data_IF_495119323443
#
_entry.id   IF_495119323443
#
_cell.length_a   1.000
_cell.length_b   1.000
_cell.length_c   1.000
_cell.angle_alpha   90.00
_cell.angle_beta   90.00
_cell.angle_gamma   90.00
#
_symmetry.space_group_name_H-M   'P 1'
#
loop_
_entity.id
_entity.type
_entity.pdbx_description
1 polymer ?
#
# COMPACT_ATOMS: atom_id res chain seq x y z
N UNK A 1 0.38 -15.84 4.53
CA UNK A 1 0.14 -14.06 5.38
C UNK A 1 -1.57 -13.20 4.33
N UNK A 2 -2.19 -13.35 5.21
CA UNK A 2 -3.44 -12.34 5.47
C UNK A 2 -2.97 -11.25 5.74
N UNK A 3 -3.75 -10.19 4.78
CA UNK A 3 -3.25 -8.97 4.74
C UNK A 3 -4.28 -9.15 6.22
N UNK A 4 -3.61 -8.40 7.57
CA UNK A 4 -3.98 -8.34 8.92
C UNK A 4 -4.45 -6.74 9.12
N UNK A 5 -5.59 -6.87 8.20
CA UNK A 5 -6.00 -4.93 8.41
C UNK A 5 -5.45 -4.33 7.56
N UNK A 6 -5.85 -2.96 6.86
CA UNK A 6 -5.61 -2.10 6.58
C UNK A 6 -6.12 -1.16 7.61
N UNK A 7 -5.20 -0.44 7.84
CA UNK A 7 -5.21 1.08 8.97
C UNK A 7 -5.38 2.16 8.21
N UNK A 8 -6.22 3.26 8.56
CA UNK A 8 -5.95 4.90 8.37
C UNK A 8 -5.75 5.47 9.34
N UNK A 9 -4.10 5.25 9.27
CA UNK A 9 -3.01 5.83 10.05
C UNK A 9 -2.96 7.28 9.93
N UNK A 10 -3.97 8.05 10.70
CA UNK A 10 -3.51 9.58 10.63
C UNK A 10 -3.38 10.05 12.40
N UNK A 11 -2.12 10.64 12.02
CA UNK A 11 -1.33 10.84 13.37
C UNK A 11 -1.34 10.09 14.31
N UNK A 12 -1.52 8.92 14.57
CA UNK A 12 -1.05 7.87 15.29
C UNK A 12 0.34 7.78 15.32
N UNK A 13 0.72 6.85 16.96
CA UNK A 13 2.34 6.11 17.09
C UNK A 13 2.15 5.07 16.63
N UNK A 14 2.65 4.44 15.47
CA UNK A 14 3.26 3.43 15.74
C UNK A 14 4.36 2.72 15.70
N UNK A 15 5.31 1.81 15.87
CA UNK A 15 5.94 0.97 14.77
C UNK A 15 5.92 0.01 14.59
N UNK A 16 7.38 -0.83 13.71
CA UNK A 16 7.12 -1.92 13.01
C UNK A 16 7.96 -2.61 13.78
N UNK A 17 7.62 -4.28 13.87
CA UNK A 17 8.59 -5.18 14.30
C UNK A 17 9.54 -5.90 13.40
N UNK A 18 9.99 -6.71 13.61
CA UNK A 18 10.70 -7.79 13.21
C UNK A 18 10.00 -8.69 12.35
N UNK A 19 10.27 -9.26 11.61
CA UNK A 19 9.39 -10.03 10.80
C UNK A 19 7.93 -9.68 10.10
N UNK A 20 7.70 -8.27 9.90
CA UNK A 20 6.57 -7.88 9.80
C UNK A 20 7.07 -7.61 8.58
N UNK A 21 6.15 -7.58 6.88
CA UNK A 21 5.98 -7.38 6.04
C UNK A 21 4.86 -6.25 5.65
N UNK A 22 4.97 -5.08 5.25
CA UNK A 22 3.60 -4.00 5.23
C UNK A 22 3.89 -2.86 3.89
N UNK A 23 3.11 -2.63 3.38
CA UNK A 23 2.31 -1.45 2.30
C UNK A 23 1.84 -0.37 3.19
N UNK A 24 3.01 0.56 3.00
CA UNK A 24 2.17 1.84 3.81
C UNK A 24 2.30 2.48 2.32
N UNK A 25 0.82 3.38 2.47
CA UNK A 25 0.33 4.47 1.14
C UNK A 25 0.22 5.22 2.26
N UNK A 26 0.51 6.19 1.29
CA UNK A 26 0.70 7.93 2.08
C UNK A 26 0.85 8.73 0.94
N UNK A 27 0.11 9.78 1.05
CA UNK A 27 0.57 10.88 0.56
C UNK A 27 2.23 11.57 1.38
N UNK A 28 2.73 12.08 -0.20
CA UNK A 28 4.44 12.98 -0.25
C UNK A 28 4.45 13.47 1.42
N UNK A 29 5.32 13.26 2.03
CA UNK A 29 5.30 14.43 3.41
C UNK A 29 6.60 13.93 4.23
N UNK A 30 7.63 14.90 4.24
CA UNK A 30 8.69 15.15 4.79
C UNK A 30 8.57 15.30 6.07
N UNK A 31 7.67 15.36 7.14
CA UNK A 31 7.45 15.49 8.31
C UNK A 31 7.43 13.85 9.13
N UNK A 32 8.18 13.59 9.51
CA UNK A 32 8.79 12.31 10.41
C UNK A 32 8.44 12.72 12.04
N UNK A 33 7.75 12.30 13.13
CA UNK A 33 8.28 13.06 14.25
C UNK A 33 8.41 11.93 14.71
N UNK A 34 9.86 11.54 15.33
CA UNK A 34 10.55 10.05 15.72
C UNK A 34 10.47 10.22 17.27
N UNK A 35 9.68 9.44 18.32
CA UNK A 35 9.54 9.01 19.44
C UNK A 35 10.52 8.04 20.20
N UNK A 36 10.90 7.22 18.76
CA UNK A 36 11.81 6.37 19.59
C UNK A 36 12.27 5.77 18.00
N UNK A 37 13.79 5.09 18.50
CA UNK A 37 14.21 4.98 17.32
C UNK A 37 15.70 3.58 17.21
N UNK A 38 14.97 2.92 18.80
CA UNK A 38 15.55 1.44 19.06
C UNK A 38 17.08 1.27 19.21
N UNK A 39 17.74 2.54 19.07
CA UNK A 39 19.06 3.27 19.99
C UNK A 39 19.70 3.00 18.36
N UNK A 40 19.07 2.84 17.23
CA UNK A 40 20.11 3.07 16.13
C UNK A 40 21.09 3.97 15.98
N UNK A 41 22.73 3.54 15.48
CA UNK A 41 23.37 4.56 15.08
C UNK A 41 23.70 4.46 13.56
N UNK A 42 24.24 5.53 13.45
CA UNK A 42 24.61 5.86 11.97
C UNK A 42 26.01 5.40 12.34
N UNK A 43 27.07 4.96 10.61
CA UNK A 43 28.21 4.77 10.84
C UNK A 43 29.22 5.83 11.18
N UNK A 44 28.83 6.69 12.22
CA UNK A 44 29.85 7.58 12.32
C UNK A 44 29.19 7.63 14.02
N UNK A 45 28.29 6.76 14.53
CA UNK A 45 28.33 6.16 15.92
C UNK A 45 27.00 7.35 16.38
N UNK A 46 26.33 8.16 15.62
CA UNK A 46 25.40 9.15 16.12
C UNK A 46 24.09 8.74 16.11
N UNK A 47 22.90 9.00 17.17
CA UNK A 47 21.90 8.73 17.02
C UNK A 47 20.83 9.71 16.06
N UNK A 48 19.63 9.17 15.54
CA UNK A 48 18.87 10.00 14.97
C UNK A 48 18.27 11.25 16.01
N UNK A 49 17.75 12.37 15.74
CA UNK A 49 16.98 13.46 16.77
C UNK A 49 15.82 12.87 16.87
N UNK A 50 15.47 12.55 18.20
CA UNK A 50 14.11 12.10 18.23
C UNK A 50 13.12 13.66 18.80
N UNK A 51 11.56 14.21 18.46
CA UNK A 51 11.03 14.71 18.41
C UNK A 51 9.82 14.90 19.33
N UNK A 52 9.88 14.20 20.69
CA UNK A 52 9.40 13.50 21.00
C UNK A 52 8.16 15.00 22.06
N UNK A 53 8.63 16.44 21.78
CA UNK A 53 7.70 17.35 22.06
C UNK A 53 6.65 17.66 21.41
N UNK A 54 7.44 17.47 19.52
CA UNK A 54 6.68 18.05 18.57
C UNK A 54 5.81 16.80 18.28
N UNK A 55 6.25 15.30 18.45
CA UNK A 55 4.77 14.39 18.69
C UNK A 55 3.77 15.00 19.27
N UNK A 56 4.05 14.86 20.99
CA UNK A 56 3.02 15.14 21.78
C UNK A 56 2.03 16.09 20.55
N UNK A 57 1.82 17.11 20.23
CA UNK A 57 1.60 18.26 19.34
C UNK A 57 0.33 17.69 18.31
N UNK A 58 1.02 16.30 17.54
CA UNK A 58 0.39 15.91 16.26
C UNK A 58 -0.26 14.79 16.45
N UNK A 59 0.37 13.74 17.72
CA UNK A 59 -0.59 13.00 17.89
C UNK A 59 -2.24 13.04 17.80
N UNK A 60 -3.00 12.03 17.26
CA UNK A 60 -4.09 12.41 17.54
C UNK A 60 -4.26 11.22 18.83
N UNK A 61 -5.13 11.70 20.14
CA UNK A 61 -5.15 10.79 21.28
C UNK A 61 -6.45 9.71 21.57
N UNK A 62 -7.22 10.51 20.26
CA UNK A 62 -8.71 9.16 19.54
C UNK A 62 -8.34 7.81 20.76
N UNK A 63 -9.50 7.23 21.23
CA UNK A 63 -8.99 6.02 20.71
C UNK A 63 -10.71 5.15 20.80
N UNK A 64 -10.04 4.41 19.38
CA UNK A 64 -10.76 3.77 18.63
C UNK A 64 -11.11 2.56 19.42
N UNK A 65 -12.42 1.19 19.16
CA UNK A 65 -12.55 0.37 19.96
C UNK A 65 -11.80 -0.58 19.02
N UNK A 66 -11.60 -0.50 17.16
CA UNK A 66 -10.87 -1.19 16.15
C UNK A 66 -10.56 -0.13 15.34
N UNK A 67 -9.11 -0.21 15.32
CA UNK A 67 -8.25 0.65 14.53
C UNK A 67 -8.07 -0.36 12.73
N UNK A 68 -8.63 -1.70 12.91
CA UNK A 68 -8.80 -2.45 11.56
C UNK A 68 -10.08 -1.97 10.48
N UNK A 69 -9.63 -1.83 9.37
CA UNK A 69 -10.59 -1.67 8.19
C UNK A 69 -11.27 -3.32 7.91
N UNK A 70 -12.28 -3.32 8.43
CA UNK A 70 -13.02 -4.16 8.03
C UNK A 70 -13.98 -4.76 6.28
N UNK A 71 -13.18 -5.91 6.05
CA UNK A 71 -13.67 -5.81 4.55
C UNK A 71 -13.88 -7.56 4.71
N UNK A 72 -14.52 -7.84 3.39
CA UNK A 72 -15.13 -9.42 2.65
C UNK A 72 -14.25 -9.48 1.73
N UNK A 73 -13.58 -10.89 1.65
CA UNK A 73 -12.23 -10.87 0.85
C UNK A 73 -13.27 -11.91 -0.07
N UNK A 74 -12.97 -11.54 -1.26
CA UNK A 74 -13.72 -12.04 -2.70
C UNK A 74 -12.13 -11.85 -3.59
N UNK A 75 -12.37 -13.34 -3.87
CA UNK A 75 -11.37 -14.06 -5.06
C UNK A 75 -12.14 -13.43 -6.66
N UNK A 76 -11.05 -12.95 -7.35
CA UNK A 76 -11.36 -12.81 -8.76
C UNK A 76 -11.97 -11.58 -9.05
N UNK A 77 -11.96 -10.36 -7.77
CA UNK A 77 -13.01 -9.37 -7.78
C UNK A 77 -11.98 -8.29 -6.99
N UNK A 78 -12.39 -6.92 -7.50
CA UNK A 78 -11.80 -5.75 -6.48
C UNK A 78 -12.46 -5.46 -5.21
N UNK A 79 -12.10 -6.17 -4.17
CA UNK A 79 -12.25 -5.16 -3.15
C UNK A 79 -11.56 -3.83 -2.53
N UNK A 80 -12.75 -2.76 -2.17
CA UNK A 80 -12.14 -1.48 -1.45
C UNK A 80 -12.27 -1.39 -0.36
N UNK A 81 -10.57 -1.09 -0.08
CA UNK A 81 -10.02 -1.14 1.75
C UNK A 81 -9.89 0.29 2.17
N UNK A 82 -9.80 1.34 1.28
CA UNK A 82 -10.08 2.21 2.07
C UNK A 82 -10.49 3.23 0.68
N UNK A 83 -10.71 4.42 0.90
CA UNK A 83 -11.34 5.42 -0.21
C UNK A 83 -11.36 6.99 0.79
N UNK A 84 -10.39 8.29 0.65
CA UNK A 84 -10.19 9.28 1.08
C UNK A 84 -10.11 9.98 0.53
N UNK A 85 -9.88 11.43 0.40
CA UNK A 85 -9.91 12.51 -0.43
C UNK A 85 -8.86 12.57 -0.94
N UNK A 86 -7.59 12.18 -0.77
CA UNK A 86 -6.27 11.93 -1.17
C UNK A 86 -5.87 10.31 -2.07
N UNK A 87 -6.65 9.51 -2.43
CA UNK A 87 -6.29 8.60 -2.33
C UNK A 87 -7.67 7.03 -2.35
N UNK A 88 -7.33 6.68 -3.46
CA UNK A 88 -8.35 5.31 -3.22
C UNK A 88 -7.56 4.07 -3.15
N UNK A 89 -7.42 3.12 -2.41
CA UNK A 89 -6.84 1.51 -2.12
C UNK A 89 -7.92 0.43 -2.90
N UNK A 90 -7.49 -0.62 -2.99
CA UNK A 90 -8.46 -1.81 -3.03
C UNK A 90 -6.95 -3.20 -3.27
N UNK A 91 -8.03 -4.02 -2.85
CA UNK A 91 -7.55 -5.47 -3.22
C UNK A 91 -8.17 -6.02 -3.99
N UNK A 92 -7.11 -7.19 -4.87
CA UNK A 92 -7.18 -7.87 -5.47
C UNK A 92 -6.28 -9.55 -4.97
N UNK A 93 -7.44 -10.25 -4.83
CA UNK A 93 -6.60 -11.72 -4.80
C UNK A 93 -7.49 -12.67 -6.05
N UNK A 94 -6.37 -13.04 -7.12
CA UNK A 94 -6.99 -13.54 -7.98
C UNK A 94 -6.24 -14.75 -8.04
N UNK A 95 -6.96 -15.23 -9.00
CA UNK A 95 -6.47 -17.12 -9.62
C UNK A 95 -7.09 -17.37 -10.67
N UNK A 96 -7.44 -15.81 -11.49
CA UNK A 96 -7.67 -16.37 -12.92
C UNK A 96 -7.03 -14.73 -13.30
N UNK A 97 -7.06 -15.02 -14.68
CA UNK A 97 -6.69 -13.92 -15.26
C UNK A 97 -7.51 -12.49 -15.62
N UNK A 98 -7.36 -11.33 -15.76
CA UNK A 98 -8.29 -10.22 -15.71
C UNK A 98 -7.74 -9.41 -16.37
N UNK A 99 -8.71 -8.50 -16.65
CA UNK A 99 -8.57 -7.41 -17.67
C UNK A 99 -9.33 -6.14 -16.40
N UNK A 100 -8.14 -5.34 -16.57
CA UNK A 100 -9.09 -3.90 -15.47
C UNK A 100 -9.10 -2.59 -16.61
N UNK A 101 -10.06 -2.11 -16.53
CA UNK A 101 -10.67 -0.70 -17.38
C UNK A 101 -10.34 0.18 -16.82
N UNK A 102 -9.66 1.13 -16.64
CA UNK A 102 -8.92 2.40 -16.41
C UNK A 102 -9.62 3.62 -17.18
N UNK A 103 -10.17 3.46 -18.64
CA UNK A 103 -10.76 4.23 -19.21
C UNK A 103 -11.27 5.88 -18.68
N UNK A 104 -12.37 5.48 -17.94
CA UNK A 104 -12.57 6.96 -17.10
C UNK A 104 -11.89 7.20 -15.91
N UNK A 105 -10.39 6.67 -15.55
CA UNK A 105 -9.99 6.97 -14.59
C UNK A 105 -8.70 8.51 -14.83
N UNK A 106 -8.81 9.56 -14.78
CA UNK A 106 -7.95 10.27 -15.08
C UNK A 106 -6.75 10.32 -14.02
N UNK A 107 -5.76 9.61 -13.64
CA UNK A 107 -4.94 9.11 -12.77
C UNK A 107 -3.83 8.15 -13.57
N UNK A 108 -2.62 7.97 -12.66
CA UNK A 108 -1.90 7.18 -12.44
C UNK A 108 -2.12 6.31 -11.45
N UNK A 109 -2.11 5.08 -11.60
CA UNK A 109 -2.24 3.76 -11.18
C UNK A 109 -0.89 3.39 -10.44
N UNK A 110 -0.68 2.53 -9.56
CA UNK A 110 -0.21 1.59 -8.77
C UNK A 110 -0.51 0.23 -7.78
N UNK A 111 0.52 -0.66 -8.76
CA UNK A 111 0.32 -1.89 -7.92
C UNK A 111 0.98 -2.14 -6.93
N UNK A 112 0.89 -2.50 -5.86
CA UNK A 112 1.85 -3.40 -5.25
C UNK A 112 1.82 -4.64 -4.77
N UNK A 113 2.54 -5.48 -5.30
CA UNK A 113 2.22 -7.00 -5.01
C UNK A 113 2.90 -7.58 -3.83
N UNK A 114 1.72 -7.95 -3.04
CA UNK A 114 1.63 -8.70 -1.53
C UNK A 114 2.17 -9.82 -1.44
N UNK A 115 1.58 -10.99 -2.56
CA UNK A 115 1.78 -12.35 -2.57
C UNK A 115 1.39 -12.83 -3.90
N UNK A 116 2.12 -13.98 -3.86
CA UNK A 116 2.43 -14.72 -5.46
C UNK A 116 3.37 -13.36 -6.71
N UNK A 117 2.66 -14.47 -7.85
CA UNK A 117 3.55 -13.43 -9.42
C UNK A 117 2.28 -13.62 -10.15
N UNK A 118 2.37 -12.29 -11.08
CA UNK A 118 1.45 -12.09 -12.03
C UNK A 118 2.55 -11.43 -13.42
N UNK A 119 2.14 -11.58 -14.60
CA UNK A 119 2.80 -10.46 -15.53
C UNK A 119 1.49 -9.54 -15.68
N UNK A 120 1.68 -8.20 -15.93
CA UNK A 120 1.06 -7.17 -16.67
C UNK A 120 1.35 -6.81 -17.57
N UNK A 121 -0.11 -6.61 -18.70
CA UNK A 121 0.41 -5.80 -19.92
C UNK A 121 -0.03 -4.86 -19.90
N UNK A 122 -0.26 -3.62 -20.50
CA UNK A 122 -0.76 -2.52 -20.50
C UNK A 122 -1.61 -2.83 -22.13
N UNK A 123 -2.20 -1.53 -22.25
CA UNK A 123 -2.71 -2.10 -23.99
C UNK A 123 -2.16 -1.57 -24.90
N UNK A 124 -0.86 -1.23 -24.88
CA UNK A 124 0.18 -1.15 -25.92
C UNK A 124 1.02 -2.53 -26.21
N UNK A 125 0.80 -3.59 -25.28
CA UNK A 125 1.45 -4.82 -25.29
C UNK A 125 2.79 -4.78 -24.45
N UNK A 126 3.06 -3.81 -23.68
CA UNK A 126 4.37 -3.95 -22.88
C UNK A 126 4.22 -4.73 -21.87
N UNK A 127 4.76 -5.59 -21.28
CA UNK A 127 4.26 -6.38 -20.58
C UNK A 127 6.21 -6.72 -19.30
N UNK A 128 5.32 -7.13 -18.20
CA UNK A 128 6.07 -6.87 -16.66
C UNK A 128 5.77 -7.94 -16.06
N UNK A 129 6.88 -8.71 -15.63
CA UNK A 129 6.63 -9.72 -14.09
C UNK A 129 6.32 -9.03 -13.47
N UNK A 130 5.58 -8.92 -12.25
CA UNK A 130 5.41 -8.42 -11.00
C UNK A 130 5.37 -9.47 -9.97
N UNK A 131 5.82 -9.88 -8.86
CA UNK A 131 6.08 -10.39 -7.81
C UNK A 131 6.08 -10.06 -6.46
N UNK A 132 5.88 -10.55 -5.42
CA UNK A 132 5.56 -10.23 -3.88
C UNK A 132 6.87 -9.58 -3.74
N UNK A 133 6.62 -8.27 -3.28
CA UNK A 133 7.44 -7.16 -2.63
C UNK A 133 7.94 -6.03 -3.90
N UNK A 134 7.66 -6.29 -5.17
CA UNK A 134 7.64 -5.11 -5.69
C UNK A 134 6.19 -4.50 -5.94
N UNK A 135 6.57 -3.14 -7.24
CA UNK A 135 5.28 -2.49 -7.38
C UNK A 135 6.10 -1.97 -8.41
N UNK A 136 4.41 -1.05 -9.56
CA UNK A 136 4.83 -0.83 -10.77
C UNK A 136 3.82 0.40 -11.01
N UNK A 137 4.23 1.19 -11.42
CA UNK A 137 2.83 2.69 -11.79
C UNK A 137 2.51 2.34 -13.16
N UNK A 138 1.70 2.77 -13.48
CA UNK A 138 0.85 2.63 -14.85
C UNK A 138 0.67 4.29 -15.16
N UNK A 139 0.92 5.10 -15.67
CA UNK A 139 0.36 6.70 -15.88
C UNK A 139 -0.82 6.73 -16.50
N UNK A 140 -1.57 8.16 -15.98
CA UNK A 140 -2.98 8.24 -16.60
C UNK A 140 -3.43 8.22 -17.94
N UNK A 141 -2.16 7.39 -19.16
CA UNK A 141 -2.35 7.97 -20.29
C UNK A 141 -2.65 5.82 -20.42
N UNK A 142 -2.37 4.89 -19.46
CA UNK A 142 -2.85 3.45 -19.83
C UNK A 142 -4.54 3.21 -19.03
N UNK A 143 -5.09 2.91 -20.31
CA UNK A 143 -6.78 3.02 -20.22
C UNK A 143 -6.76 0.97 -20.43
N UNK A 144 -5.99 0.61 -19.75
CA UNK A 144 -6.31 -1.07 -20.04
C UNK A 144 -5.04 -1.75 -19.20
N UNK A 145 -5.07 -2.65 -18.07
CA UNK A 145 -3.81 -3.56 -17.72
C UNK A 145 -4.68 -4.78 -17.74
N UNK A 146 -4.40 -5.71 -18.54
CA UNK A 146 -4.15 -7.49 -18.13
C UNK A 146 -3.66 -7.89 -17.43
N UNK A 147 -3.98 -8.61 -16.76
CA UNK A 147 -3.13 -9.63 -15.10
C UNK A 147 -3.51 -10.48 -15.42
N UNK A 148 -2.27 -11.64 -15.67
CA UNK A 148 -2.15 -13.23 -16.43
C UNK A 148 -1.70 -13.59 -15.41
N UNK A 149 -2.39 -14.31 -14.52
CA UNK A 149 -2.00 -15.25 -13.19
C UNK A 149 -1.27 -16.34 -13.15
N UNK A 150 -0.24 -16.75 -12.99
CA UNK A 150 0.49 -17.95 -12.80
C UNK A 150 0.27 -18.48 -11.37
N UNK A 151 -1.14 -19.32 -11.23
CA UNK A 151 -1.70 -19.80 -9.86
C UNK A 151 -2.04 -18.56 -9.25
N UNK A 152 -1.71 -18.13 -8.43
CA UNK A 152 -2.65 -17.13 -7.17
C UNK A 152 -1.58 -15.67 -7.21
N UNK A 153 -2.21 -14.91 -7.19
CA UNK A 153 -1.30 -13.16 -7.09
C UNK A 153 -2.85 -12.46 -6.20
N UNK A 154 -1.91 -11.94 -4.83
CA UNK A 154 -2.78 -10.72 -4.41
C UNK A 154 -1.78 -9.45 -4.28
N UNK A 155 -2.34 -8.34 -4.77
CA UNK A 155 -1.99 -7.13 -4.69
C UNK A 155 -2.91 -6.04 -4.81
N UNK A 156 -2.33 -4.79 -4.41
CA UNK A 156 -3.29 -3.72 -3.76
C UNK A 156 -2.98 -2.74 -5.08
N UNK A 157 -4.06 -2.20 -5.30
CA UNK A 157 -4.22 -0.85 -6.67
C UNK A 157 -4.38 0.38 -5.38
N UNK A 158 -3.80 1.27 -5.92
CA UNK A 158 -3.97 2.58 -5.54
C UNK A 158 -3.68 3.80 -6.85
N UNK A 159 -4.66 4.45 -6.66
CA UNK A 159 -4.94 5.96 -7.29
C UNK A 159 -5.58 7.26 -6.59
N UNK A 160 -5.06 8.22 -7.27
CA UNK A 160 -5.80 9.58 -7.11
C UNK A 160 -7.10 9.87 -7.61
#
# INVERSE_FOLDING_TARGET
>A
LSLVGSEMCIRDSHSIGAGCFIAEIQQTSNVTYRIYDFNRKDKNGNTRELHTELSKDAIDYSVEEDYRTHYTPKQNESVELVTCPYFTTSVYDLTENMTIDYSELDSFVIYICMEGTCTVTDGDGNSLELQAGESILFPATTKEVKVTVEGHVKFLETYV
#
